data_IF_441736887349
#
_entry.id   IF_441736887349
#
_cell.length_a   1.000
_cell.length_b   1.000
_cell.length_c   1.000
_cell.angle_alpha   90.00
_cell.angle_beta   90.00
_cell.angle_gamma   90.00
#
_symmetry.space_group_name_H-M   'P 1'
#
loop_
_entity.id
_entity.type
_entity.pdbx_description
1 polymer ?
#
# COMPACT_ATOMS: atom_id res chain seq x y z
N UNK A 1 37.75 -18.60 17.08
CA UNK A 1 36.71 -17.12 17.69
C UNK A 1 36.50 -15.67 17.34
N UNK A 2 37.89 -15.25 17.05
CA UNK A 2 38.53 -13.48 16.47
C UNK A 2 37.69 -14.00 14.72
N UNK A 3 37.99 -15.25 14.50
CA UNK A 3 37.73 -15.54 12.29
C UNK A 3 36.41 -15.10 12.37
N UNK A 4 35.42 -15.98 12.86
CA UNK A 4 34.52 -15.67 12.50
C UNK A 4 33.56 -14.58 12.30
N UNK A 5 33.82 -13.95 13.54
CA UNK A 5 33.52 -12.08 13.96
C UNK A 5 33.34 -11.27 12.45
N UNK A 6 34.59 -11.40 11.69
CA UNK A 6 35.12 -10.90 10.91
C UNK A 6 34.17 -11.05 9.71
N UNK A 7 33.62 -12.67 9.15
CA UNK A 7 32.69 -13.05 8.40
C UNK A 7 31.61 -12.42 8.38
N UNK A 8 31.30 -12.00 9.61
CA UNK A 8 29.58 -11.83 9.64
C UNK A 8 29.92 -9.55 9.60
N UNK A 9 30.70 -9.34 9.58
CA UNK A 9 31.20 -7.85 9.36
C UNK A 9 31.24 -7.95 7.95
N UNK A 10 31.74 -8.52 7.35
CA UNK A 10 31.65 -8.49 5.64
C UNK A 10 30.66 -9.10 4.66
N UNK A 11 29.32 -9.67 5.42
CA UNK A 11 28.71 -10.19 4.32
C UNK A 11 27.07 -9.33 5.03
N UNK A 12 27.35 -7.93 5.10
CA UNK A 12 25.73 -7.03 5.31
C UNK A 12 25.10 -6.77 3.74
N UNK A 13 24.27 -7.43 3.37
CA UNK A 13 23.72 -7.16 2.13
C UNK A 13 23.56 -5.78 1.90
N UNK A 14 23.79 -4.71 1.16
CA UNK A 14 23.25 -3.67 1.22
C UNK A 14 21.46 -3.67 0.77
N UNK A 15 20.84 -3.79 1.90
CA UNK A 15 19.41 -4.19 2.12
C UNK A 15 19.10 -2.32 2.08
N UNK A 16 18.93 -1.78 0.97
CA UNK A 16 18.56 -0.63 0.33
C UNK A 16 17.97 -0.37 -0.99
N UNK A 17 17.57 -1.54 -1.63
CA UNK A 17 17.42 -1.12 -2.93
C UNK A 17 15.75 -1.33 -3.31
N UNK A 18 15.18 -2.55 -2.53
CA UNK A 18 14.00 -3.21 -2.80
C UNK A 18 12.58 -2.86 -2.48
N UNK A 19 12.60 -1.78 -1.23
CA UNK A 19 12.08 -1.67 -0.33
C UNK A 19 10.43 -0.93 -0.69
N UNK A 20 10.63 0.12 -1.42
CA UNK A 20 9.52 1.30 -2.09
C UNK A 20 8.64 0.05 -2.75
N UNK A 21 8.90 -0.72 -3.72
CA UNK A 21 7.20 -1.95 -4.24
C UNK A 21 6.34 -2.61 -2.75
N UNK A 22 7.16 -3.49 -2.26
CA UNK A 22 7.06 -4.44 -1.53
C UNK A 22 6.15 -3.71 -0.10
N UNK A 23 6.83 -2.56 0.21
CA UNK A 23 5.91 -1.96 1.13
C UNK A 23 4.72 -0.61 0.39
N UNK A 24 4.22 -0.85 -0.93
CA UNK A 24 3.02 -0.68 -1.53
C UNK A 24 2.29 -1.13 -1.25
N UNK A 25 2.73 -2.55 -1.80
CA UNK A 25 1.80 -3.58 -2.38
C UNK A 25 1.44 -3.80 -0.37
N UNK A 26 1.85 -3.63 0.35
CA UNK A 26 1.33 -3.96 1.76
C UNK A 26 0.22 -3.11 2.36
N UNK A 27 0.64 -1.78 1.87
CA UNK A 27 -0.32 -0.91 1.70
C UNK A 27 -1.82 -0.95 0.96
N UNK A 28 -1.18 -1.14 -0.60
CA UNK A 28 -2.63 -2.08 -1.32
C UNK A 28 -3.57 -2.42 -0.68
N UNK A 29 -2.96 -3.79 0.09
CA UNK A 29 -3.44 -4.79 0.39
C UNK A 29 -4.52 -5.04 1.79
N UNK A 30 -3.82 -3.50 2.45
CA UNK A 30 -4.35 -3.25 4.07
C UNK A 30 -5.70 -2.31 3.58
N UNK A 31 -5.41 -1.36 2.66
CA UNK A 31 -6.69 -0.48 2.19
C UNK A 31 -7.90 -1.91 1.48
N UNK A 32 -7.59 -2.50 0.70
CA UNK A 32 -8.35 -3.18 -0.16
C UNK A 32 -9.23 -4.06 0.51
N UNK A 33 -8.47 -4.66 2.10
CA UNK A 33 -9.16 -5.81 3.12
C UNK A 33 -9.81 -4.73 3.79
N UNK A 34 -9.72 -3.35 4.23
CA UNK A 34 -10.66 -2.76 5.37
C UNK A 34 -11.95 -2.57 4.23
N UNK A 35 -11.44 -1.99 3.19
CA UNK A 35 -12.88 -1.68 1.71
C UNK A 35 -13.95 -3.46 2.18
N UNK A 36 -13.19 -4.49 1.26
CA UNK A 36 -13.71 -5.64 1.71
C UNK A 36 -14.61 -5.96 2.91
N UNK A 37 -13.70 -5.09 4.14
CA UNK A 37 -14.68 -5.39 5.68
C UNK A 37 -16.03 -4.78 5.22
N UNK A 38 -15.77 -3.48 4.91
CA UNK A 38 -16.82 -2.33 5.04
C UNK A 38 -18.15 -3.04 4.18
N UNK A 39 -17.78 -3.58 3.01
CA UNK A 39 -18.45 -4.16 2.25
C UNK A 39 -19.44 -5.26 2.63
N UNK A 40 -18.55 -6.25 3.58
CA UNK A 40 -19.26 -7.63 4.25
C UNK A 40 -20.19 -7.06 5.07
N UNK A 41 -19.78 -6.07 5.77
CA UNK A 41 -20.48 -5.63 7.21
C UNK A 41 -21.62 -4.41 6.93
N UNK A 42 -21.67 -3.55 5.72
CA UNK A 42 -22.05 -2.70 5.72
C UNK A 42 -23.31 -2.81 4.38
N UNK A 43 -22.76 -4.16 3.69
CA UNK A 43 -23.34 -3.73 2.11
C UNK A 43 -22.73 -3.05 1.09
N UNK A 44 -22.07 -2.05 1.38
CA UNK A 44 -21.25 -1.37 0.22
C UNK A 44 -19.99 -0.83 1.19
N UNK A 45 -19.28 -0.64 -0.31
CA UNK A 45 -17.77 -0.06 -0.19
C UNK A 45 -17.69 1.20 0.24
N UNK A 46 -16.81 1.91 1.17
CA UNK A 46 -16.75 3.09 1.59
C UNK A 46 -16.50 3.92 0.85
N UNK A 47 -16.85 5.48 1.38
CA UNK A 47 -16.99 6.63 0.37
C UNK A 47 -15.37 6.82 0.22
N UNK A 48 -14.81 6.46 0.89
CA UNK A 48 -13.27 7.08 0.39
C UNK A 48 -11.96 6.65 2.05
N UNK A 49 -10.88 6.78 2.17
CA UNK A 49 -9.25 6.23 2.70
C UNK A 49 -10.10 6.62 4.34
N UNK A 50 -10.92 8.11 4.19
CA UNK A 50 -10.60 8.69 5.54
C UNK A 50 -11.73 7.90 6.41
N UNK A 51 -12.88 7.22 5.79
CA UNK A 51 -13.76 6.18 6.40
C UNK A 51 -12.83 5.02 6.85
N UNK A 52 -11.97 4.33 6.30
CA UNK A 52 -11.28 3.18 6.33
C UNK A 52 -10.76 3.52 7.01
N UNK A 53 -9.76 4.51 7.47
CA UNK A 53 -9.41 4.86 8.55
C UNK A 53 -10.01 5.53 10.43
N UNK A 54 -10.99 5.46 10.13
CA UNK A 54 -11.82 6.21 11.13
C UNK A 54 -12.71 4.79 11.91
N UNK A 55 -13.27 4.21 10.59
CA UNK A 55 -14.22 2.74 11.00
C UNK A 55 -13.57 1.55 11.20
N UNK A 56 -12.45 1.52 9.87
CA UNK A 56 -11.73 -0.20 10.10
C UNK A 56 -10.18 0.23 10.25
N UNK A 57 -9.94 0.77 11.28
CA UNK A 57 -8.47 1.08 12.00
C UNK A 57 -7.42 1.04 10.62
N UNK A 58 -7.53 1.35 9.58
CA UNK A 58 -6.48 1.50 8.16
C UNK A 58 -5.66 2.42 8.94
N UNK A 59 -4.34 2.19 9.03
CA UNK A 59 -3.31 2.78 9.14
C UNK A 59 -1.68 2.74 8.01
N UNK A 60 -1.61 3.44 7.34
CA UNK A 60 0.03 3.43 6.73
C UNK A 60 0.89 4.51 6.99
N UNK A 61 1.95 4.80 6.07
CA UNK A 61 2.90 5.99 6.42
C UNK A 61 2.36 7.02 5.76
N UNK A 62 2.01 7.69 5.95
CA UNK A 62 1.28 9.18 5.23
C UNK A 62 1.98 10.07 4.36
N UNK A 63 3.43 9.97 4.83
CA UNK A 63 4.82 10.77 4.30
C UNK A 63 5.46 10.08 3.36
N UNK A 64 5.48 8.88 3.27
CA UNK A 64 5.34 7.54 2.28
C UNK A 64 4.50 7.69 1.04
N UNK A 65 3.40 7.04 1.79
CA UNK A 65 2.54 6.87 0.71
C UNK A 65 1.45 7.75 0.34
N UNK A 66 0.92 7.88 -0.81
CA UNK A 66 -0.59 8.62 -0.76
C UNK A 66 -1.12 7.67 -1.51
N UNK A 67 -2.39 7.37 -0.93
CA UNK A 67 -3.60 6.03 -1.78
C UNK A 67 -4.47 7.00 -2.46
N UNK A 68 -4.19 6.88 -3.64
CA UNK A 68 -5.07 6.93 -4.10
C UNK A 68 -6.42 6.23 -4.89
N UNK A 69 -7.58 6.68 -4.07
CA UNK A 69 -8.63 5.48 -4.05
C UNK A 69 -10.31 6.56 -5.17
N UNK A 70 -10.05 5.63 -6.00
CA UNK A 70 -11.63 6.28 -6.62
C UNK A 70 -13.03 5.18 -6.82
N UNK A 71 -14.23 5.71 -6.70
CA UNK A 71 -15.41 5.10 -6.50
C UNK A 71 -16.51 5.37 -7.04
N UNK A 72 -16.74 4.60 -8.17
CA UNK A 72 -17.87 5.13 -9.33
C UNK A 72 -18.91 4.09 -8.62
N UNK A 73 -19.31 3.92 -8.40
CA UNK A 73 -20.40 3.19 -7.18
C UNK A 73 -20.10 2.36 -6.16
N UNK A 74 -21.68 2.42 -5.09
CA UNK A 74 -20.90 2.33 -3.51
C UNK A 74 -20.78 0.99 -3.65
N UNK A 75 -21.47 -0.70 -4.63
CA UNK A 75 -21.63 -1.91 -5.24
C UNK A 75 -20.71 -2.05 -5.59
N UNK A 76 -19.64 -1.39 -6.30
CA UNK A 76 -18.14 -1.50 -7.43
C UNK A 76 -17.17 -1.61 -6.36
N UNK A 77 -15.97 -2.81 -6.26
CA UNK A 77 -14.88 -2.49 -5.79
C UNK A 77 -14.04 -1.55 -6.28
N UNK A 78 -13.79 -0.29 -5.38
CA UNK A 78 -13.01 0.89 -5.98
C UNK A 78 -11.77 0.50 -6.03
N UNK A 79 -10.91 1.47 -6.98
CA UNK A 79 -9.84 1.54 -7.99
C UNK A 79 -8.70 1.69 -7.00
N UNK A 80 -8.15 1.47 -6.43
CA UNK A 80 -6.95 1.56 -5.01
C UNK A 80 -5.53 1.57 -5.64
N UNK A 81 -4.68 2.81 -5.99
CA UNK A 81 -3.56 2.91 -6.79
C UNK A 81 -2.47 3.23 -5.24
N UNK A 82 -1.42 2.81 -4.80
CA UNK A 82 -0.68 3.31 -3.90
C UNK A 82 0.85 4.28 -4.37
N UNK A 83 0.87 5.41 -4.43
CA UNK A 83 2.01 5.89 -5.03
C UNK A 83 2.90 6.10 -3.95
N UNK A 84 4.39 6.04 -4.13
CA UNK A 84 5.13 6.26 -3.36
C UNK A 84 5.54 8.05 -3.25
N UNK A 85 5.66 8.65 -2.11
CA UNK A 85 5.93 10.23 -2.31
C UNK A 85 7.50 10.54 -2.69
N UNK A 86 7.86 11.02 -3.75
CA UNK A 86 9.31 11.03 -4.31
C UNK A 86 9.91 10.08 -5.19
N UNK A 87 8.93 9.28 -5.82
CA UNK A 87 8.69 7.89 -7.07
C UNK A 87 8.44 9.22 -8.29
N UNK A 88 8.77 8.94 -8.94
CA UNK A 88 8.19 9.29 -10.36
C UNK A 88 6.71 8.79 -10.85
N UNK A 89 5.85 9.18 -10.99
CA UNK A 89 4.62 9.13 -10.93
C UNK A 89 4.82 7.59 -12.31
N UNK A 90 4.00 6.83 -11.48
CA UNK A 90 3.75 5.58 -12.29
C UNK A 90 2.99 5.90 -13.90
N UNK A 91 3.88 5.19 -14.93
CA UNK A 91 3.13 5.40 -16.18
C UNK A 91 1.88 5.38 -16.04
N UNK A 92 0.61 6.27 -17.07
CA UNK A 92 0.01 5.81 -16.64
C UNK A 92 -1.00 4.65 -17.17
N UNK A 93 -1.74 4.14 -16.40
CA UNK A 93 -2.72 2.58 -16.98
C UNK A 93 -2.88 3.04 -18.47
N UNK A 94 -2.15 2.55 -19.23
CA UNK A 94 -3.15 2.30 -21.03
C UNK A 94 -4.49 1.98 -20.55
N UNK A 95 -5.75 2.72 -20.58
CA UNK A 95 -6.49 2.81 -20.95
C UNK A 95 -6.84 2.05 -22.26
N UNK A 96 -7.09 0.71 -21.73
CA UNK A 96 -7.37 -0.38 -22.96
C UNK A 96 -8.60 0.04 -23.35
N UNK A 97 -8.16 -0.30 -24.92
CA UNK A 97 -8.88 0.40 -26.41
C UNK A 97 -10.39 0.10 -26.22
#
# INVERSE_FOLDING_TARGET
MLLCAALLLFAAPRLGGAVGGEGARVVEQSVRRAALQCYALEGRYPPGVAYLKEHYGLRYDEDLYRVHYEIFASNLMPDITILQRGAPPPAAPEKGA
#
